data_IF_788377319818
#
_entry.id   IF_788377319818
#
_cell.length_a   1.000
_cell.length_b   1.000
_cell.length_c   1.000
_cell.angle_alpha   90.00
_cell.angle_beta   90.00
_cell.angle_gamma   90.00
#
_symmetry.space_group_name_H-M   'P 1'
#
loop_
_entity.id
_entity.type
_entity.pdbx_description
1 polymer ?
#
# COMPACT_ATOMS: atom_id res chain seq x y z
N UNK A 1 -13.05 23.01 -22.46
CA UNK A 1 -12.20 22.67 -21.11
C UNK A 1 -12.33 21.36 -20.69
N UNK A 2 -12.02 20.36 -20.10
CA UNK A 2 -12.36 19.23 -19.61
C UNK A 2 -12.21 18.96 -18.06
N UNK A 3 -12.65 18.71 -16.67
CA UNK A 3 -12.49 18.18 -15.52
C UNK A 3 -11.07 17.88 -15.47
N UNK A 4 -10.13 17.03 -16.36
CA UNK A 4 -9.29 16.87 -16.78
C UNK A 4 -8.31 17.88 -16.35
N UNK A 5 -8.26 18.52 -17.36
CA UNK A 5 -7.64 20.17 -17.57
C UNK A 5 -7.50 20.78 -16.80
N UNK A 6 -8.23 20.80 -16.07
CA UNK A 6 -8.65 21.79 -14.59
C UNK A 6 -8.03 21.10 -13.51
N UNK A 7 -7.68 20.08 -13.43
CA UNK A 7 -6.97 19.37 -12.42
C UNK A 7 -5.64 19.27 -12.54
N UNK A 8 -5.59 19.18 -13.90
CA UNK A 8 -3.69 18.93 -14.48
C UNK A 8 -2.98 20.65 -13.85
N UNK A 9 -3.91 21.74 -14.13
CA UNK A 9 -3.67 23.43 -14.00
C UNK A 9 -3.82 23.17 -11.93
N UNK A 10 -4.39 22.95 -11.77
CA UNK A 10 -4.30 22.87 -9.99
C UNK A 10 -2.87 22.46 -9.53
N UNK A 11 -3.06 21.25 -9.64
CA UNK A 11 -1.48 20.19 -9.78
C UNK A 11 -0.59 21.53 -9.89
N UNK A 12 -0.36 21.26 -11.26
CA UNK A 12 0.80 22.78 -11.65
C UNK A 12 1.30 24.02 -10.91
N UNK A 13 0.09 24.51 -10.27
CA UNK A 13 -0.12 25.82 -9.52
C UNK A 13 0.17 25.16 -8.23
N UNK A 14 0.02 23.93 -7.55
CA UNK A 14 0.18 23.26 -6.26
C UNK A 14 1.73 22.91 -6.57
N UNK A 15 2.69 23.20 -7.64
CA UNK A 15 3.83 22.42 -7.59
C UNK A 15 3.72 21.16 -7.23
N UNK A 16 2.30 20.28 -7.18
CA UNK A 16 2.19 18.84 -7.02
C UNK A 16 2.76 18.22 -8.72
N UNK A 17 3.88 18.06 -8.63
CA UNK A 17 4.32 17.30 -9.64
C UNK A 17 3.72 16.12 -9.67
N UNK A 18 3.51 14.94 -11.00
CA UNK A 18 3.25 13.65 -10.88
C UNK A 18 4.02 13.24 -9.99
N UNK A 19 3.85 12.90 -8.57
CA UNK A 19 4.31 12.00 -7.67
C UNK A 19 3.72 10.40 -8.33
N UNK A 20 3.81 10.11 -9.78
CA UNK A 20 4.01 8.62 -9.79
C UNK A 20 5.33 8.34 -8.99
N UNK A 21 5.51 8.52 -7.66
CA UNK A 21 6.40 7.89 -6.79
C UNK A 21 6.09 6.59 -6.48
N UNK A 22 6.94 5.73 -7.28
CA UNK A 22 7.25 4.14 -7.21
C UNK A 22 7.66 4.54 -5.29
N UNK A 23 6.71 4.53 -4.22
CA UNK A 23 6.33 4.43 -3.66
C UNK A 23 8.03 3.86 -3.25
N UNK A 24 8.38 4.70 -2.49
CA UNK A 24 9.81 4.37 -1.69
C UNK A 24 8.75 3.45 -0.56
N UNK A 25 8.36 2.71 -0.66
CA UNK A 25 7.48 1.91 0.53
C UNK A 25 8.48 1.25 1.23
N UNK A 26 8.62 1.92 2.81
CA UNK A 26 9.34 1.72 3.62
C UNK A 26 9.82 0.37 3.68
N UNK A 27 10.83 -0.49 3.99
CA UNK A 27 10.48 -2.05 4.16
C UNK A 27 9.82 -2.73 4.75
N UNK A 28 8.96 -3.33 4.61
CA UNK A 28 7.89 -4.07 5.51
C UNK A 28 8.80 -4.64 7.14
N UNK A 29 9.57 -4.82 6.71
CA UNK A 29 10.58 -4.44 8.33
C UNK A 29 10.55 -3.65 9.00
N UNK A 30 10.95 -2.12 8.69
CA UNK A 30 10.90 -0.86 9.27
C UNK A 30 9.67 -0.54 9.73
N UNK A 31 8.54 -1.27 8.78
CA UNK A 31 7.08 -1.03 8.78
C UNK A 31 7.01 -1.68 10.55
N UNK A 32 6.62 -2.70 10.37
CA UNK A 32 6.53 -3.68 11.76
C UNK A 32 7.53 -3.35 12.84
N UNK A 33 8.73 -3.09 12.72
CA UNK A 33 9.71 -2.46 13.67
C UNK A 33 8.65 -0.54 14.21
N UNK A 34 8.24 0.24 13.26
CA UNK A 34 7.73 0.99 14.22
C UNK A 34 6.37 0.68 15.01
N UNK A 35 5.77 -0.42 14.30
CA UNK A 35 4.49 -0.40 14.87
C UNK A 35 4.58 -1.43 16.32
N UNK A 36 5.42 -2.31 16.29
CA UNK A 36 6.27 -2.61 17.69
C UNK A 36 6.50 -1.56 18.89
N UNK A 37 7.14 -0.27 18.35
CA UNK A 37 7.65 0.89 18.91
C UNK A 37 6.06 1.25 19.96
N UNK A 38 5.11 1.56 18.70
CA UNK A 38 4.08 2.05 19.34
C UNK A 38 3.07 1.18 19.90
N UNK A 39 2.93 0.56 19.74
CA UNK A 39 2.17 -0.42 20.79
C UNK A 39 3.18 -1.11 21.62
N UNK A 40 4.03 -0.68 21.89
CA UNK A 40 5.05 -0.60 22.99
C UNK A 40 4.61 0.43 24.17
N UNK A 41 4.81 1.29 23.23
CA UNK A 41 4.26 2.89 24.24
C UNK A 41 2.87 3.06 24.41
N UNK A 42 2.13 2.53 23.90
CA UNK A 42 0.69 2.31 24.05
C UNK A 42 0.49 1.59 25.29
N UNK A 43 0.81 0.06 25.31
CA UNK A 43 0.83 -0.65 25.95
C UNK A 43 2.10 0.10 27.82
N UNK A 44 2.72 0.35 27.48
CA UNK A 44 3.64 1.18 28.88
C UNK A 44 2.86 2.25 29.33
N UNK A 45 1.86 2.66 28.90
CA UNK A 45 0.66 4.23 29.33
C UNK A 45 -0.11 3.31 30.37
N UNK A 46 -0.35 2.24 29.37
CA UNK A 46 -1.50 1.27 30.53
C UNK A 46 -0.69 0.69 31.77
N UNK A 47 0.74 0.56 31.85
CA UNK A 47 1.22 -0.12 33.12
C UNK A 47 1.77 -1.63 32.53
N UNK A 48 1.52 -1.86 31.38
CA UNK A 48 1.95 -2.92 30.83
C UNK A 48 3.42 -2.94 30.18
N UNK A 49 4.24 -3.73 30.57
CA UNK A 49 5.31 -4.01 29.74
C UNK A 49 5.41 -5.02 28.87
N UNK A 50 6.00 -4.89 27.38
CA UNK A 50 5.87 -5.71 26.99
C UNK A 50 7.31 -6.20 26.82
N UNK A 51 7.32 -8.09 26.94
CA UNK A 51 8.73 -8.44 27.09
C UNK A 51 9.26 -9.03 25.37
N UNK A 52 10.35 -9.75 25.07
CA UNK A 52 10.90 -9.44 24.06
C UNK A 52 10.22 -10.60 23.17
N UNK A 53 9.77 -11.43 23.03
CA UNK A 53 8.84 -12.56 22.98
C UNK A 53 7.31 -11.98 22.16
N UNK A 54 6.39 -10.90 22.99
CA UNK A 54 5.01 -9.99 23.01
C UNK A 54 5.95 -9.15 21.92
N UNK A 55 7.00 -8.54 21.67
CA UNK A 55 7.26 -7.43 20.74
C UNK A 55 7.41 -8.38 19.57
N UNK A 56 8.25 -9.86 19.66
CA UNK A 56 8.70 -10.67 18.06
C UNK A 56 7.18 -11.27 17.93
N UNK A 57 5.93 -11.33 18.46
CA UNK A 57 5.10 -11.98 18.23
C UNK A 57 4.51 -10.58 17.61
N UNK A 58 3.82 -9.81 17.68
CA UNK A 58 3.40 -8.53 17.15
C UNK A 58 4.29 -8.30 15.79
N UNK A 59 5.57 -8.52 15.86
CA UNK A 59 6.10 -7.80 14.73
C UNK A 59 6.23 -9.07 13.66
N UNK A 60 6.05 -10.39 13.93
CA UNK A 60 5.50 -10.97 13.04
C UNK A 60 4.06 -11.19 12.22
N UNK A 61 2.86 -10.86 12.99
CA UNK A 61 1.45 -10.66 12.96
C UNK A 61 1.29 -9.28 12.14
N UNK A 62 2.32 -8.51 12.44
CA UNK A 62 2.20 -6.92 11.59
C UNK A 62 2.72 -7.53 10.14
N UNK A 63 4.13 -8.35 10.03
CA UNK A 63 4.93 -9.27 8.72
C UNK A 63 3.75 -9.17 8.00
N UNK A 64 2.95 -10.44 8.47
CA UNK A 64 2.46 -11.14 8.07
C UNK A 64 0.59 -10.22 7.34
N UNK A 65 0.13 -9.56 7.83
CA UNK A 65 -0.67 -8.74 7.67
C UNK A 65 -0.23 -7.90 6.47
N UNK A 66 1.21 -7.61 6.56
CA UNK A 66 1.45 -5.93 5.54
C UNK A 66 1.76 -7.01 4.04
N UNK A 67 2.35 -8.48 4.19
CA UNK A 67 2.45 -9.38 3.12
C UNK A 67 1.26 -9.74 2.60
N UNK A 68 -0.03 -9.68 3.31
CA UNK A 68 -1.43 -10.28 2.91
C UNK A 68 -1.79 -9.06 1.97
N UNK A 69 -1.96 -8.21 2.64
CA UNK A 69 -1.86 -6.49 1.83
C UNK A 69 -0.92 -6.46 0.96
N UNK A 70 -0.03 -6.46 0.26
CA UNK A 70 0.80 -6.45 -0.61
C UNK A 70 0.56 -7.83 -1.84
N UNK A 71 -0.30 -9.26 -1.17
CA UNK A 71 -0.43 -9.89 -2.52
C UNK A 71 -2.19 -9.18 -2.55
N UNK A 72 -2.33 -8.96 -2.13
CA UNK A 72 -4.16 -8.18 -2.63
C UNK A 72 -4.14 -7.57 -2.90
N UNK A 73 -2.99 -6.64 -3.22
CA UNK A 73 -2.91 -5.18 -4.21
C UNK A 73 -2.24 -5.69 -5.49
N UNK A 74 -1.58 -6.82 -5.42
CA UNK A 74 -1.11 -7.56 -6.56
C UNK A 74 -1.69 -7.95 -7.15
N UNK A 75 -2.75 -8.87 -7.17
CA UNK A 75 -4.07 -9.30 -7.36
C UNK A 75 -4.82 -8.48 -8.08
N UNK A 76 -5.48 -7.21 -7.18
CA UNK A 76 -6.26 -6.21 -7.98
C UNK A 76 -5.21 -5.73 -9.12
N UNK A 77 -4.15 -5.48 -9.34
CA UNK A 77 -3.39 -4.90 -10.15
C UNK A 77 -3.08 -5.82 -11.35
N UNK A 78 -3.21 -7.27 -10.87
CA UNK A 78 -2.64 -8.26 -12.07
C UNK A 78 -4.14 -8.23 -13.12
N UNK A 79 -5.27 -8.22 -12.22
CA UNK A 79 -6.71 -8.19 -13.21
C UNK A 79 -7.10 -6.94 -13.86
N UNK A 80 -6.04 -5.80 -13.67
CA UNK A 80 -6.22 -4.65 -14.72
C UNK A 80 -5.59 -4.86 -16.00
N UNK A 81 -4.31 -5.97 -15.62
CA UNK A 81 -3.55 -6.16 -17.08
C UNK A 81 -3.93 -7.68 -17.84
N UNK A 82 -5.12 -7.97 -17.50
CA UNK A 82 -5.53 -9.29 -17.82
C UNK A 82 -6.10 -9.44 -19.23
N UNK A 83 -5.52 -9.88 -19.96
CA UNK A 83 -6.35 -9.98 -21.86
C UNK A 83 -7.70 -10.48 -21.75
N UNK A 84 -8.90 -9.50 -21.70
CA UNK A 84 -9.68 -9.57 -21.56
C UNK A 84 -10.38 -9.82 -23.61
N UNK A 85 -10.71 -11.27 -23.66
CA UNK A 85 -11.21 -11.50 -25.07
C UNK A 85 -12.28 -10.94 -25.45
N UNK A 86 -12.49 -10.05 -26.57
CA UNK A 86 -13.44 -9.38 -27.11
C UNK A 86 -13.41 -10.09 -28.09
N UNK A 87 -15.04 -10.36 -28.57
CA UNK A 87 -15.69 -10.94 -29.77
C UNK A 87 -15.50 -9.67 -30.90
N UNK A 88 -14.92 -10.58 -31.95
CA UNK A 88 -14.82 -9.82 -33.17
C UNK A 88 -15.27 -9.22 -34.18
N UNK A 89 -15.83 -8.22 -33.89
CA UNK A 89 -17.27 -7.50 -34.90
C UNK A 89 -17.01 -8.26 -36.20
N UNK A 90 -16.06 -8.59 -37.02
CA UNK A 90 -16.10 -9.74 -38.11
C UNK A 90 -15.67 -10.39 -38.22
N UNK A 91 -15.40 -11.62 -38.65
CA UNK A 91 -15.20 -12.77 -39.24
C UNK A 91 -14.15 -12.76 -40.34
N UNK A 92 -13.07 -13.14 -39.99
CA UNK A 92 -11.70 -13.05 -40.93
C UNK A 92 -11.93 -14.24 -42.18
N UNK A 93 -12.55 -13.68 -43.30
CA UNK A 93 -12.98 -14.26 -44.08
C UNK A 93 -11.87 -15.00 -45.05
#
# INVERSE_FOLDING_TARGET
MTESEILRLIRRACGISKQHDEQATQPDSVTADNYVRVVAEVMRRDGIELNGVDMRNIRTRVLELLAYRRRSQQRRESVKNTYQWKKPERLRR
#
